data_IF_284060401320
#
_entry.id   IF_284060401320
#
_cell.length_a   1.000
_cell.length_b   1.000
_cell.length_c   1.000
_cell.angle_alpha   90.00
_cell.angle_beta   90.00
_cell.angle_gamma   90.00
#
_symmetry.space_group_name_H-M   'P 1'
#
loop_
_entity.id
_entity.type
_entity.pdbx_description
1 polymer ?
#
# COMPACT_ATOMS: atom_id res chain seq x y z
N UNK A 1 -7.43 -6.19 -5.26
CA UNK A 1 -6.31 -5.54 -5.20
C UNK A 1 -7.41 -4.53 -4.75
N UNK A 2 -7.35 -4.35 -3.40
CA UNK A 2 -7.76 -3.01 -2.78
C UNK A 2 -6.73 -1.71 -3.36
N UNK A 3 -7.34 -0.49 -3.28
CA UNK A 3 -6.71 0.67 -3.55
C UNK A 3 -6.87 2.01 -2.28
N UNK A 4 -6.01 2.48 -1.71
CA UNK A 4 -6.73 3.42 -1.10
C UNK A 4 -5.29 4.33 -0.96
N UNK A 5 -6.11 5.45 -0.47
CA UNK A 5 -5.07 6.39 -0.05
C UNK A 5 -5.52 6.71 1.17
N UNK A 6 -3.94 6.43 2.21
CA UNK A 6 -3.70 6.15 3.34
C UNK A 6 -2.46 7.31 4.29
N UNK A 7 -2.80 7.36 5.08
CA UNK A 7 -1.99 7.84 5.82
C UNK A 7 -0.97 6.80 6.81
N UNK A 8 0.83 7.33 7.20
CA UNK A 8 1.15 6.16 7.52
C UNK A 8 1.32 6.65 9.24
N UNK A 9 1.20 5.75 10.06
CA UNK A 9 0.67 6.26 11.51
C UNK A 9 1.88 5.58 12.31
N UNK A 10 2.83 4.30 12.00
CA UNK A 10 3.27 3.28 12.72
C UNK A 10 4.35 2.48 11.57
N UNK A 11 4.99 2.19 12.13
CA UNK A 11 6.39 1.03 11.32
C UNK A 11 7.10 0.17 12.54
N UNK A 12 6.70 -1.10 12.56
CA UNK A 12 7.58 -1.91 12.99
C UNK A 12 8.43 -2.74 12.16
N UNK A 13 9.60 -3.33 12.44
CA UNK A 13 10.15 -4.18 12.13
C UNK A 13 10.49 -5.55 13.20
N UNK A 14 9.85 -5.82 13.35
CA UNK A 14 9.39 -7.56 14.13
C UNK A 14 11.12 -8.05 14.33
N UNK A 15 11.39 -8.51 13.17
CA UNK A 15 12.71 -9.49 13.00
C UNK A 15 13.78 -8.46 12.82
N UNK A 16 14.11 -7.66 12.66
CA UNK A 16 15.18 -6.70 12.71
C UNK A 16 16.18 -7.06 11.06
N UNK A 17 15.37 -7.64 10.16
CA UNK A 17 15.73 -8.18 8.76
C UNK A 17 16.02 -6.69 8.00
N UNK A 18 17.26 -6.99 7.00
CA UNK A 18 17.49 -6.02 5.91
C UNK A 18 17.51 -6.71 4.98
N UNK A 19 17.35 -8.45 4.90
CA UNK A 19 17.21 -8.93 3.28
C UNK A 19 16.03 -9.02 2.72
N UNK A 20 14.94 -9.03 3.39
CA UNK A 20 13.67 -8.79 2.87
C UNK A 20 12.84 -10.34 2.84
N UNK A 21 13.73 -11.44 3.92
CA UNK A 21 12.90 -12.80 4.10
C UNK A 21 11.85 -12.51 4.93
N UNK A 22 11.61 -11.62 6.18
CA UNK A 22 10.65 -11.78 6.25
C UNK A 22 10.23 -10.01 5.79
N UNK A 23 8.48 -9.27 6.66
CA UNK A 23 7.68 -8.67 6.17
C UNK A 23 8.09 -7.65 7.32
N UNK A 24 7.95 -6.38 7.27
CA UNK A 24 8.25 -5.36 7.80
C UNK A 24 6.51 -4.92 8.23
N UNK A 25 6.06 -4.28 9.28
CA UNK A 25 4.16 -4.12 9.26
C UNK A 25 4.61 -2.62 9.48
N UNK A 26 3.78 -2.17 8.83
CA UNK A 26 3.08 -0.53 8.91
C UNK A 26 1.83 -0.16 9.04
N UNK A 27 1.91 0.60 9.83
CA UNK A 27 0.25 0.96 10.60
C UNK A 27 -0.12 2.35 9.83
N UNK A 28 -1.39 1.92 9.48
CA UNK A 28 -1.84 2.72 8.36
C UNK A 28 -3.33 3.33 8.74
N UNK A 29 -3.87 4.37 8.09
CA UNK A 29 -5.19 4.82 8.93
C UNK A 29 -5.67 5.19 6.72
N UNK A 30 -6.28 4.46 6.68
CA UNK A 30 -7.35 4.56 5.41
C UNK A 30 -7.74 6.16 5.65
N UNK A 31 -7.45 7.15 4.40
CA UNK A 31 -8.24 8.29 4.25
C UNK A 31 -9.17 7.71 3.37
N UNK A 32 -9.04 7.45 2.50
CA UNK A 32 -10.28 7.13 1.22
C UNK A 32 -9.67 5.68 0.45
N UNK A 33 -10.94 4.40 0.49
CA UNK A 33 -10.75 3.98 -0.57
C UNK A 33 -11.44 3.94 -1.54
N UNK A 34 -10.78 3.53 -2.46
CA UNK A 34 -11.30 3.52 -3.72
C UNK A 34 -11.42 2.15 -4.55
N UNK A 35 -10.89 1.33 -4.12
CA UNK A 35 -10.97 -0.11 -4.76
C UNK A 35 -11.42 -0.83 -3.59
N UNK A 36 -11.88 -1.94 -3.05
CA UNK A 36 -11.78 -3.17 -2.49
C UNK A 36 -12.41 -4.09 -3.04
N UNK A 37 -10.78 -5.73 -2.90
CA UNK A 37 -11.62 -6.35 -3.26
C UNK A 37 -12.70 -7.42 -3.05
N UNK A 38 -13.12 -7.32 -2.15
CA UNK A 38 -14.56 -8.25 -1.15
C UNK A 38 -15.23 -7.24 -0.78
N UNK A 39 -16.79 -7.94 -0.77
CA UNK A 39 -18.52 -7.32 -0.76
C UNK A 39 -18.23 -7.08 0.70
N UNK A 40 -17.54 -5.93 1.12
CA UNK A 40 -18.02 -5.67 2.43
C UNK A 40 -17.15 -6.01 3.96
N UNK A 41 -16.20 -6.83 3.44
CA UNK A 41 -14.66 -6.86 4.07
C UNK A 41 -14.03 -5.55 4.81
N UNK A 42 -13.91 -5.18 5.79
CA UNK A 42 -13.17 -3.69 6.19
C UNK A 42 -11.68 -4.15 5.15
N UNK A 43 -10.64 -2.98 4.76
CA UNK A 43 -9.24 -3.15 4.49
C UNK A 43 -8.42 -3.06 5.98
N UNK A 44 -7.61 -3.71 6.58
CA UNK A 44 -6.96 -3.78 7.66
C UNK A 44 -6.30 -2.43 7.72
N UNK A 45 -5.80 -1.98 8.90
CA UNK A 45 -5.14 -0.37 8.90
C UNK A 45 -3.80 -1.34 9.04
N UNK A 46 -3.18 -2.79 9.22
CA UNK A 46 -1.81 -3.11 9.07
C UNK A 46 -1.63 -3.67 7.57
N UNK A 47 -0.78 -3.08 7.19
CA UNK A 47 0.12 -3.28 6.08
C UNK A 47 1.57 -4.00 5.81
N UNK A 48 1.44 -5.17 5.39
CA UNK A 48 2.94 -6.10 5.14
C UNK A 48 3.19 -5.80 3.77
N UNK A 49 4.76 -5.70 4.06
CA UNK A 49 5.87 -5.59 3.17
C UNK A 49 6.61 -6.25 3.41
N UNK A 50 8.25 -6.56 2.40
CA UNK A 50 9.19 -6.99 2.46
C UNK A 50 10.26 -6.38 2.74
N UNK A 51 11.09 -6.47 3.55
CA UNK A 51 11.85 -6.06 4.60
C UNK A 51 12.92 -4.97 3.89
N UNK A 52 13.05 -4.95 2.36
CA UNK A 52 14.25 -5.07 1.40
C UNK A 52 13.23 -4.46 0.35
N UNK A 53 13.99 -3.54 -0.23
CA UNK A 53 13.90 -3.37 -1.83
C UNK A 53 13.63 -4.11 -2.85
N UNK A 54 15.29 -4.80 -2.72
CA UNK A 54 15.49 -5.26 -3.75
C UNK A 54 14.15 -6.88 -4.04
N UNK A 55 13.39 -6.84 -2.43
CA UNK A 55 12.51 -8.06 -2.92
C UNK A 55 11.31 -7.64 -3.08
N UNK A 56 11.04 -6.09 -3.28
CA UNK A 56 9.98 -5.58 -3.78
C UNK A 56 9.08 -4.71 -2.38
N UNK A 57 10.25 -4.42 -1.52
CA UNK A 57 9.92 -4.21 -0.26
C UNK A 57 9.41 -2.66 -0.59
N UNK A 58 7.96 -1.55 0.17
CA UNK A 58 8.05 -0.38 0.08
C UNK A 58 8.78 -0.12 1.27
N UNK A 59 9.19 1.63 1.29
CA UNK A 59 9.95 2.22 2.67
C UNK A 59 8.73 3.51 2.48
N UNK A 60 8.21 3.63 3.51
CA UNK A 60 6.86 4.61 3.85
C UNK A 60 7.74 5.32 4.66
N UNK A 61 7.57 6.91 5.31
CA UNK A 61 7.64 7.52 5.85
C UNK A 61 6.26 7.75 6.71
N UNK A 62 6.28 7.64 8.11
CA UNK A 62 5.63 8.26 9.58
C UNK A 62 5.17 9.33 8.84
N UNK A 63 3.90 9.79 9.51
CA UNK A 63 2.89 10.84 9.23
C UNK A 63 2.90 11.23 7.68
N UNK A 64 3.39 11.03 6.41
CA UNK A 64 3.05 11.08 5.17
C UNK A 64 1.87 10.46 4.49
N UNK A 65 1.45 10.73 3.87
CA UNK A 65 0.41 10.38 2.74
C UNK A 65 0.60 9.54 1.84
N UNK A 66 0.15 8.49 1.38
CA UNK A 66 0.55 7.70 0.14
C UNK A 66 -1.16 7.19 -0.58
N UNK A 67 -0.97 6.86 -2.05
CA UNK A 67 -1.42 6.17 -2.89
C UNK A 67 -1.01 4.53 -2.45
N UNK A 68 -1.91 3.77 -1.77
CA UNK A 68 -1.10 2.52 -2.18
C UNK A 68 -2.07 1.17 -2.57
N UNK A 69 -1.79 0.36 -3.34
CA UNK A 69 -2.32 -0.54 -4.04
C UNK A 69 -1.98 -2.37 -3.47
N UNK A 70 -2.87 -2.92 -3.08
CA UNK A 70 -2.29 -3.83 -2.23
C UNK A 70 -2.90 -5.48 -2.56
N UNK A 71 -2.37 -6.17 -2.10
CA UNK A 71 -3.22 -7.82 -2.18
C UNK A 71 -3.69 -8.08 -1.19
N UNK A 72 -4.75 -8.62 -0.88
CA UNK A 72 -5.39 -9.54 0.28
C UNK A 72 -4.64 -10.59 0.06
N UNK A 73 -4.09 -11.48 1.17
CA UNK A 73 -3.98 -12.77 0.89
C UNK A 73 -4.67 -13.60 1.79
N UNK A 74 -4.63 -15.44 1.58
CA UNK A 74 -5.80 -16.01 2.04
C UNK A 74 -6.41 -15.78 3.75
N UNK A 75 -5.07 -15.25 4.20
CA UNK A 75 -5.47 -15.37 5.76
C UNK A 75 -6.28 -13.69 6.09
N UNK A 76 -6.62 -12.68 5.22
CA UNK A 76 -7.00 -11.45 5.21
C UNK A 76 -5.89 -10.75 5.36
N UNK A 77 -4.55 -10.90 5.30
CA UNK A 77 -4.10 -9.73 5.38
C UNK A 77 -3.92 -8.82 4.08
N UNK A 78 -3.37 -7.50 4.35
CA UNK A 78 -3.14 -6.77 3.00
C UNK A 78 -1.42 -6.36 3.15
N UNK A 79 -1.10 -7.07 2.09
CA UNK A 79 0.65 -6.66 1.58
C UNK A 79 0.54 -5.81 0.99
N UNK A 80 1.52 -5.00 0.57
CA UNK A 80 1.71 -4.44 -0.32
C UNK A 80 3.15 -4.51 -1.06
N UNK A 81 3.43 -4.53 -2.76
CA UNK A 81 5.16 -4.98 -2.77
C UNK A 81 5.20 -3.93 -4.18
N UNK A 82 6.65 -3.05 -4.33
CA UNK A 82 6.86 -1.76 -5.05
C UNK A 82 6.48 -1.84 -5.99
N UNK A 83 6.49 -2.99 -7.26
CA UNK A 83 6.10 -3.48 -8.47
C UNK A 83 4.29 -3.34 -8.62
N UNK A 84 3.52 -3.63 -7.39
CA UNK A 84 2.57 -3.11 -8.04
C UNK A 84 1.96 -2.01 -7.27
N UNK A 85 2.56 -1.08 -7.09
CA UNK A 85 1.95 0.30 -6.38
C UNK A 85 1.55 1.13 -8.23
N UNK A 86 0.64 1.30 -7.95
CA UNK A 86 -0.14 2.36 -8.82
C UNK A 86 0.23 3.98 -8.79
N UNK A 87 1.18 4.21 -10.15
CA UNK A 87 1.13 5.70 -10.24
C UNK A 87 1.13 6.08 -11.51
N UNK A 88 1.56 7.65 -11.69
CA UNK A 88 1.32 8.28 -13.11
C UNK A 88 1.54 7.79 -14.17
N UNK A 89 2.98 7.11 -13.79
CA UNK A 89 3.80 5.91 -14.97
C UNK A 89 3.52 4.99 -15.18
N UNK A 90 2.37 4.32 -14.59
CA UNK A 90 1.51 3.07 -14.45
C UNK A 90 2.29 2.07 -13.06
N UNK A 91 2.76 1.03 -13.14
CA UNK A 91 3.03 0.16 -11.73
C UNK A 91 4.36 0.21 -11.67
N UNK A 92 4.43 0.75 -10.42
CA UNK A 92 6.12 0.51 -9.88
C UNK A 92 6.38 1.80 -8.70
N UNK A 93 6.94 1.41 -7.57
CA UNK A 93 7.24 3.03 -6.89
C UNK A 93 6.02 3.30 -6.34
N UNK A 94 6.34 2.95 -4.43
CA UNK A 94 5.17 4.11 -3.88
C UNK A 94 5.24 5.65 -4.25
N UNK A 95 3.99 5.81 -4.09
CA UNK A 95 4.06 7.05 -4.52
C UNK A 95 3.20 8.33 -3.36
N UNK A 96 3.83 9.41 -2.63
CA UNK A 96 2.99 10.30 -2.09
C UNK A 96 2.16 10.51 -2.40
N UNK A 97 0.80 10.68 -1.90
CA UNK A 97 -0.56 11.09 -2.24
C UNK A 97 -0.53 13.00 -2.94
N UNK A 98 0.52 13.68 -2.43
CA UNK A 98 0.86 15.02 -3.30
C UNK A 98 1.18 14.71 -4.89
N UNK A 99 1.61 13.96 -5.01
CA UNK A 99 2.61 13.76 -6.03
C UNK A 99 1.71 13.35 -7.18
N UNK A 100 0.73 12.97 -6.70
CA UNK A 100 -0.49 12.12 -7.74
C UNK A 100 -1.21 13.17 -8.58
N UNK A 101 -1.03 13.29 -9.91
CA UNK A 101 -1.97 14.17 -10.93
C UNK A 101 -3.17 14.29 -10.57
N UNK A 102 -3.72 14.80 -11.23
CA UNK A 102 -5.04 15.17 -11.06
C UNK A 102 -6.19 14.07 -11.94
N UNK A 103 -5.33 13.99 -12.54
CA UNK A 103 -6.07 12.58 -13.83
C UNK A 103 -5.64 11.44 -13.44
N UNK A 104 -4.74 11.10 -12.29
CA UNK A 104 -5.29 9.76 -11.72
C UNK A 104 -5.87 9.39 -10.69
N UNK A 105 -5.80 10.98 -10.10
CA UNK A 105 -6.64 10.88 -8.90
C UNK A 105 -8.54 10.55 -9.46
N UNK A 106 -8.45 11.26 -10.53
CA UNK A 106 -10.02 11.05 -11.33
C UNK A 106 -10.47 10.06 -11.41
N UNK A 107 -9.11 9.25 -12.23
CA UNK A 107 -9.31 7.64 -12.49
C UNK A 107 -9.35 6.40 -11.63
N UNK A 108 -8.56 6.95 -10.27
CA UNK A 108 -9.06 5.91 -9.53
C UNK A 108 -10.41 5.16 -8.89
N UNK A 109 -11.48 6.36 -9.00
CA UNK A 109 -12.90 6.09 -9.05
C UNK A 109 -13.78 4.89 -9.95
N UNK A 110 -12.91 4.98 -11.21
CA UNK A 110 -13.19 4.73 -12.97
C UNK A 110 -13.05 2.70 -12.62
N UNK A 111 -11.89 2.27 -11.72
CA UNK A 111 -11.37 1.10 -12.06
C UNK A 111 -12.71 -0.13 -11.12
N UNK A 112 -13.43 0.20 -12.32
CA UNK A 112 -14.38 -1.26 -11.64
C UNK A 112 -13.75 -2.62 -11.24
N UNK A 113 -14.43 -3.44 -10.13
CA UNK A 113 -14.36 -4.81 -10.50
C UNK A 113 -14.92 -5.75 -11.15
#
# INVERSE_FOLDING_TARGET
MPVSHVKVTGFENPYNDETGMNDVVYSVKHIRVYKNSENGTTIPNEVYTPSNGATCGVDMVIGTEYLLSGTREPDLSLHVYLCGQVSDEGYGGVTEWADISAALRSNLTLFQC
#
